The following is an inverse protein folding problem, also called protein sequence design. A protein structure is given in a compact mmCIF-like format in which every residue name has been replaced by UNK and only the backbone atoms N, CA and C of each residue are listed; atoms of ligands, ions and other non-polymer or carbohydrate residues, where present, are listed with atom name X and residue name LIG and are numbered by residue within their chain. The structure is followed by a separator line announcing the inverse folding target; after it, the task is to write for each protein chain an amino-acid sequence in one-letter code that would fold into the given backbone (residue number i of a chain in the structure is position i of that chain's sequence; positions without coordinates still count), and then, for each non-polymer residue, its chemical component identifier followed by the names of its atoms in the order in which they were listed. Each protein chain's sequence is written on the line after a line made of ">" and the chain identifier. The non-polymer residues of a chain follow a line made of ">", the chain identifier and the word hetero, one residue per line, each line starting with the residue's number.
data_IF_951679994000
#
_entry.id   IF_951679994000
#
_cell.length_a   1.000
_cell.length_b   1.000
_cell.length_c   1.000
_cell.angle_alpha   90.00
_cell.angle_beta   90.00
_cell.angle_gamma   90.00
#
_symmetry.space_group_name_H-M   'P 1'
#
loop_
_entity.id
_entity.type
_entity.pdbx_description
1 polymer ?
#
# COMPACT_ATOMS: atom_id res chain seq x y z
N UNK A 1 57.55 -1.67 -9.87
CA UNK A 1 56.30 -1.82 -10.71
C UNK A 1 55.03 -2.87 -10.19
N UNK A 2 55.38 -3.17 -8.92
CA UNK A 2 54.59 -4.14 -7.89
C UNK A 2 53.32 -3.21 -7.28
N UNK A 3 53.62 -1.75 -7.35
CA UNK A 3 52.71 -0.91 -6.28
C UNK A 3 51.95 -0.20 -7.30
N UNK A 4 51.88 -0.33 -9.08
CA UNK A 4 51.31 -0.02 -9.70
C UNK A 4 50.19 -0.89 -9.69
N UNK A 5 50.38 -2.05 -10.11
CA UNK A 5 49.26 -3.37 -10.17
C UNK A 5 48.37 -2.99 -8.71
N UNK A 6 48.51 -2.94 -7.67
CA UNK A 6 48.11 -2.41 -6.57
C UNK A 6 46.67 -1.43 -6.53
N UNK A 7 47.05 -0.18 -7.36
CA UNK A 7 46.28 1.00 -7.49
C UNK A 7 45.20 0.36 -7.39
N UNK A 8 44.81 -0.26 -8.47
CA UNK A 8 43.49 -0.54 -9.34
C UNK A 8 42.38 -1.68 -8.61
N UNK A 9 43.22 -2.11 -7.96
CA UNK A 9 42.56 -3.02 -6.89
C UNK A 9 41.73 -2.19 -5.39
N UNK A 10 42.84 -1.56 -5.32
CA UNK A 10 42.89 -0.26 -3.93
C UNK A 10 41.82 0.60 -4.47
N UNK A 11 41.18 1.03 -5.56
CA UNK A 11 40.64 1.86 -6.00
C UNK A 11 38.78 1.54 -6.15
N UNK A 12 39.21 0.05 -6.82
CA UNK A 12 37.76 -1.07 -7.68
C UNK A 12 36.98 -1.49 -6.25
N UNK A 13 37.46 -2.46 -4.84
CA UNK A 13 37.29 -2.66 -3.94
C UNK A 13 36.01 -1.55 -3.26
N UNK A 14 36.76 -0.83 -3.01
CA UNK A 14 35.72 0.52 -2.29
C UNK A 14 34.36 0.66 -2.78
N UNK A 15 34.83 1.12 -4.09
CA UNK A 15 33.33 1.00 -5.41
C UNK A 15 32.78 0.01 -5.37
N UNK A 16 32.88 -1.08 -5.11
CA UNK A 16 32.44 -2.61 -5.33
C UNK A 16 31.62 -3.01 -3.84
N UNK A 17 32.27 -2.42 -2.84
CA UNK A 17 31.50 -2.48 -1.59
C UNK A 17 30.50 -1.71 -1.52
N UNK A 18 30.74 -0.27 -2.37
CA UNK A 18 29.56 0.82 -2.40
C UNK A 18 28.77 0.03 -3.06
N UNK A 19 29.01 -0.30 -4.14
CA UNK A 19 27.98 -0.51 -4.98
C UNK A 19 27.36 -2.04 -4.32
N UNK A 20 27.82 -2.87 -3.27
CA UNK A 20 26.74 -4.29 -2.95
C UNK A 20 25.95 -3.39 -1.72
N UNK A 21 25.77 -2.21 -0.99
CA UNK A 21 25.72 -1.33 0.41
C UNK A 21 24.41 -1.53 -0.72
N UNK A 22 24.41 -0.47 -1.79
CA UNK A 22 23.39 0.17 -2.59
C UNK A 22 22.29 -0.81 -3.19
N UNK A 23 23.07 -2.02 -3.66
CA UNK A 23 22.54 -3.03 -3.75
C UNK A 23 21.30 -3.68 -3.10
N UNK A 24 21.63 -3.81 -2.03
CA UNK A 24 21.41 -4.69 -0.09
C UNK A 24 20.45 -3.41 0.18
N UNK A 25 20.41 -2.22 0.37
CA UNK A 25 19.35 -1.21 0.83
C UNK A 25 18.18 -1.02 -0.60
N UNK A 26 18.37 -1.27 -1.91
CA UNK A 26 17.93 -1.14 -2.67
C UNK A 26 16.59 -2.33 -3.30
N UNK A 27 17.24 -3.60 -2.58
CA UNK A 27 16.69 -4.69 -3.02
C UNK A 27 15.88 -5.21 -1.70
N UNK A 28 16.34 -4.40 -0.74
CA UNK A 28 15.42 -4.69 0.95
C UNK A 28 14.17 -3.45 0.69
N UNK A 29 14.24 -2.33 0.04
CA UNK A 29 13.15 -1.52 -0.32
C UNK A 29 12.18 -2.03 -1.65
N UNK A 30 12.97 -2.62 -2.51
CA UNK A 30 11.57 -3.56 -3.68
C UNK A 30 11.11 -4.34 -2.59
N UNK A 31 11.87 -5.27 -1.69
CA UNK A 31 11.17 -6.22 -1.02
C UNK A 31 10.31 -6.08 -0.36
N UNK A 32 10.35 -5.15 0.51
CA UNK A 32 9.52 -4.54 1.38
C UNK A 32 7.88 -3.89 0.88
N UNK A 33 8.29 -3.56 -0.60
CA UNK A 33 7.14 -2.91 -1.37
C UNK A 33 5.99 -4.46 -2.01
N UNK A 34 6.98 -4.94 -2.20
CA UNK A 34 6.52 -6.40 -3.16
C UNK A 34 5.55 -6.92 -2.37
N UNK A 35 6.46 -7.47 -1.09
CA UNK A 35 5.81 -8.30 0.12
C UNK A 35 4.71 -7.38 1.16
N UNK A 36 4.18 -6.06 0.66
CA UNK A 36 3.77 -5.14 1.15
C UNK A 36 2.21 -5.67 1.23
N UNK A 37 0.66 -5.52 2.43
CA UNK A 37 -0.28 -5.74 2.12
C UNK A 37 -1.37 -5.02 1.46
N UNK A 38 -1.61 -5.61 0.25
CA UNK A 38 -2.98 -5.34 -0.85
C UNK A 38 -3.88 -5.41 -0.20
N UNK A 39 -5.04 -4.87 -1.02
CA UNK A 39 -6.43 -5.34 -0.94
C UNK A 39 -6.41 -6.91 -1.14
N UNK A 40 -7.25 -7.68 -0.09
CA UNK A 40 -7.34 -8.56 -0.25
C UNK A 40 -8.44 -9.30 -1.43
N UNK A 41 -8.26 -9.17 -2.52
CA UNK A 41 -9.10 -9.37 -3.47
C UNK A 41 -10.00 -10.41 -3.47
N UNK A 42 -9.29 -11.72 -2.57
CA UNK A 42 -9.83 -13.11 -2.40
C UNK A 42 -11.04 -12.82 -1.43
N UNK A 43 -11.34 -11.67 -0.70
CA UNK A 43 -11.83 -11.66 0.52
C UNK A 43 -13.17 -10.84 -0.21
N UNK A 44 -13.17 -10.35 -1.23
CA UNK A 44 -14.61 -9.67 -2.17
C UNK A 44 -15.36 -10.91 -2.93
N UNK A 45 -16.76 -10.70 -2.45
CA UNK A 45 -17.67 -11.21 -3.04
C UNK A 45 -18.30 -10.33 -4.18
N UNK A 46 -17.47 -10.86 -5.09
CA UNK A 46 -18.34 -10.31 -6.51
C UNK A 46 -19.30 -11.21 -6.45
N UNK A 47 -20.68 -10.46 -6.42
CA UNK A 47 -22.21 -11.19 -7.25
C UNK A 47 -22.34 -10.67 -8.42
N UNK A 48 -22.78 -11.37 -9.26
CA UNK A 48 -23.53 -10.86 -10.48
C UNK A 48 -24.21 -9.33 -10.48
N UNK A 49 -24.26 -8.76 -11.44
CA UNK A 49 -25.49 -7.47 -11.40
C UNK A 49 -26.94 -7.90 -11.06
N UNK A 50 -27.27 -9.04 -10.34
CA UNK A 50 -28.50 -9.21 -9.89
C UNK A 50 -29.43 -8.12 -9.41
N UNK A 51 -30.58 -8.15 -9.65
CA UNK A 51 -31.25 -6.82 -9.54
C UNK A 51 -31.32 -6.49 -7.88
N UNK A 52 -30.34 -6.11 -7.05
CA UNK A 52 -30.20 -5.61 -5.57
C UNK A 52 -31.19 -3.72 -6.32
N UNK A 53 -32.27 -4.00 -5.56
CA UNK A 53 -32.56 -2.11 -5.66
C UNK A 53 -31.52 -1.64 -4.63
N UNK A 54 -30.50 -1.99 -3.55
CA UNK A 54 -29.33 -1.29 -3.36
C UNK A 54 -28.15 -1.11 -4.15
N UNK A 55 -27.82 -0.25 -4.05
CA UNK A 55 -26.67 0.07 -4.61
C UNK A 55 -25.27 0.52 -4.19
N UNK A 56 -25.82 0.83 -2.93
CA UNK A 56 -24.76 0.64 -1.68
C UNK A 56 -25.08 0.84 -0.68
N UNK A 57 -24.62 -0.02 0.74
CA UNK A 57 -25.18 -0.51 1.61
C UNK A 57 -23.96 -0.57 3.01
N UNK A 58 -23.96 -0.13 3.53
CA UNK A 58 -22.35 0.12 4.61
C UNK A 58 -23.50 0.02 6.00
N UNK A 59 -23.21 -1.36 6.82
CA UNK A 59 -23.85 -1.50 8.16
C UNK A 59 -22.40 -1.23 9.09
N UNK A 60 -22.55 -0.28 10.03
CA UNK A 60 -21.74 -0.24 11.47
C UNK A 60 -20.44 -0.21 10.67
N UNK A 61 -19.98 0.58 10.11
CA UNK A 61 -18.91 0.19 9.20
C UNK A 61 -17.64 1.38 10.38
N UNK A 62 -16.43 0.87 10.32
CA UNK A 62 -15.22 1.32 10.87
C UNK A 62 -14.15 2.00 9.80
N UNK A 63 -13.57 2.56 9.38
CA UNK A 63 -12.51 2.81 8.31
C UNK A 63 -11.07 3.21 9.06
N UNK A 64 -10.01 3.06 8.37
CA UNK A 64 -9.50 3.89 9.17
C UNK A 64 -7.68 3.62 7.85
N UNK A 65 -6.95 4.61 8.01
CA UNK A 65 -6.56 5.12 6.69
C UNK A 65 -5.13 4.37 7.44
N UNK A 66 -4.50 4.93 8.45
CA UNK A 66 -3.29 4.44 9.30
C UNK A 66 -3.37 3.38 9.75
N UNK A 67 -2.73 1.86 9.80
CA UNK A 67 -3.20 0.93 10.42
C UNK A 67 -2.45 1.09 12.25
N UNK A 68 -1.71 1.93 12.31
CA UNK A 68 -0.90 1.78 13.41
C UNK A 68 -1.81 3.16 14.53
N UNK A 69 -2.73 3.67 13.65
CA UNK A 69 -3.75 4.64 14.62
C UNK A 69 -4.79 3.60 15.23
N UNK A 70 -5.21 4.25 16.71
CA UNK A 70 -5.71 3.50 17.57
C UNK A 70 -7.21 3.76 17.21
N UNK A 71 -7.63 5.55 16.94
CA UNK A 71 -8.88 5.64 16.51
C UNK A 71 -9.04 5.82 15.04
N UNK A 72 -10.44 5.06 14.62
CA UNK A 72 -10.56 4.70 13.28
C UNK A 72 -11.36 6.04 12.53
N UNK A 73 -11.09 6.92 11.57
CA UNK A 73 -11.15 7.74 11.00
C UNK A 73 -12.62 8.00 10.72
N UNK A 74 -13.33 6.99 10.38
CA UNK A 74 -14.75 6.97 10.65
C UNK A 74 -15.14 5.77 11.30
N UNK A 75 -16.59 5.79 12.00
CA UNK A 75 -16.49 5.07 12.93
C UNK A 75 -18.33 4.81 13.26
N UNK A 76 -18.65 3.51 13.48
CA UNK A 76 -19.95 3.42 13.08
C UNK A 76 -21.11 3.98 11.70
N UNK A 77 -20.58 4.02 10.63
CA UNK A 77 -21.18 4.42 9.19
C UNK A 77 -22.12 3.53 9.12
N UNK A 78 -23.41 4.05 8.79
CA UNK A 78 -24.42 3.36 7.68
C UNK A 78 -24.84 4.09 6.92
N UNK A 79 -24.96 3.65 5.51
CA UNK A 79 -25.12 4.40 4.35
C UNK A 79 -25.93 3.27 4.49
N UNK A 80 -27.40 3.63 3.48
CA UNK A 80 -28.05 3.14 2.20
C UNK A 80 -28.30 3.74 1.14
N UNK A 81 -27.83 3.60 -0.04
CA UNK A 81 -28.33 3.78 -1.03
C UNK A 81 -29.10 3.44 -2.13
N UNK A 82 -30.03 3.54 -2.74
CA UNK A 82 -30.57 2.73 -3.89
C UNK A 82 -30.76 3.38 -5.13
N UNK A 83 -30.27 2.15 -6.01
CA UNK A 83 -30.28 2.75 -7.56
C UNK A 83 -31.29 3.56 -8.01
N UNK A 84 -30.15 4.66 -8.50
CA UNK A 84 -30.95 5.74 -9.26
C UNK A 84 -31.68 6.88 -7.97
N UNK A 85 -30.68 6.64 -6.97
CA UNK A 85 -30.93 7.89 -6.12
C UNK A 85 -29.43 8.85 -6.26
N UNK A 86 -30.00 9.90 -5.74
CA UNK A 86 -28.68 10.66 -6.04
C UNK A 86 -28.54 11.25 -4.72
N UNK A 87 -27.11 11.13 -4.09
CA UNK A 87 -26.40 11.71 -2.68
C UNK A 87 -26.12 12.31 -2.45
N UNK A 88 -25.27 13.41 -1.66
CA UNK A 88 -24.09 14.30 -1.87
C UNK A 88 -23.75 13.90 -0.16
N UNK A 89 -22.43 14.24 0.31
CA UNK A 89 -21.64 13.84 1.24
C UNK A 89 -21.35 15.55 2.14
N UNK A 90 -21.66 15.90 2.90
CA UNK A 90 -21.50 17.05 3.19
C UNK A 90 -20.29 16.93 4.33
N UNK A 91 -19.75 17.59 4.78
CA UNK A 91 -18.49 17.75 6.26
C UNK A 91 -18.92 19.09 6.81
N UNK A 92 -17.76 19.46 7.69
CA UNK A 92 -16.80 20.94 7.81
C UNK A 92 -16.22 21.32 6.54
N UNK A 93 -15.55 22.38 6.62
CA UNK A 93 -14.43 22.92 5.85
C UNK A 93 -13.42 23.11 6.51
#
# INVERSE_FOLDING_TARGET
>A
ATLRVMSEPVRLIPEAISAIIQVNVSFDRINNFLLDDELKIDEIERSGLEKSETAVDIQAGNFIWDPDTKIPTLQNINLDIKRGQKAAVCGPV
#
